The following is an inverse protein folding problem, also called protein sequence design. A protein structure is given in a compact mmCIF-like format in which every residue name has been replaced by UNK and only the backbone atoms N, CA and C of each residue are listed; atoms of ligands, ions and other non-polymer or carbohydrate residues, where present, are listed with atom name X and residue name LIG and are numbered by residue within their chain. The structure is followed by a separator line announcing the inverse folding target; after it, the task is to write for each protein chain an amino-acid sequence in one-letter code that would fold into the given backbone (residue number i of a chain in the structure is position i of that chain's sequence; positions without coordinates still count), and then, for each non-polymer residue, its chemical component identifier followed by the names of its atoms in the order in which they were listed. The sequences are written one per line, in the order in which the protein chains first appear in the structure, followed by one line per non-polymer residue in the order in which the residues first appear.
data_IF_948829168235
#
_entry.id   IF_948829168235
#
_cell.length_a   1.000
_cell.length_b   1.000
_cell.length_c   1.000
_cell.angle_alpha   90.00
_cell.angle_beta   90.00
_cell.angle_gamma   90.00
#
_symmetry.space_group_name_H-M   'P 1'
#
loop_
_entity.id
_entity.type
_entity.pdbx_description
1 polymer ?
#
# COMPACT_ATOMS: atom_id res chain seq x y z
N UNK A 1 -0.31 -52.50 -26.36
CA UNK A 1 0.18 -51.27 -26.64
C UNK A 1 -0.92 -49.70 -26.63
N UNK A 2 -2.07 -50.12 -26.41
CA UNK A 2 -2.94 -48.54 -26.08
C UNK A 2 -2.62 -48.15 -25.02
N UNK A 3 -2.15 -48.50 -24.09
CA UNK A 3 -1.97 -48.09 -22.79
C UNK A 3 -0.76 -47.01 -22.52
N UNK A 4 0.20 -47.24 -23.38
CA UNK A 4 1.81 -46.68 -23.21
C UNK A 4 1.31 -44.98 -23.74
N UNK A 5 0.09 -45.29 -25.14
CA UNK A 5 -0.38 -44.37 -25.54
C UNK A 5 -1.06 -42.71 -24.91
N UNK A 6 -1.72 -43.21 -24.08
CA UNK A 6 -2.41 -42.18 -22.82
C UNK A 6 -1.28 -41.31 -22.16
N UNK A 7 -0.23 -42.04 -21.32
CA UNK A 7 0.66 -41.13 -20.74
C UNK A 7 1.30 -40.00 -21.16
N UNK A 8 1.35 -40.66 -22.54
CA UNK A 8 2.28 -39.12 -23.39
C UNK A 8 1.50 -38.40 -23.67
N UNK A 9 -0.40 -38.43 -23.91
CA UNK A 9 -0.88 -37.43 -24.15
C UNK A 9 -1.31 -36.43 -23.24
N UNK A 10 -0.87 -36.97 -21.62
CA UNK A 10 -1.25 -36.59 -20.14
C UNK A 10 0.04 -35.37 -20.16
N UNK A 11 1.33 -36.28 -20.83
CA UNK A 11 2.40 -35.00 -20.20
C UNK A 11 2.24 -34.57 -21.25
N UNK A 12 2.00 -34.00 -22.43
CA UNK A 12 1.92 -33.09 -23.36
C UNK A 12 0.96 -31.73 -22.32
N UNK A 13 0.06 -31.98 -22.06
CA UNK A 13 -1.22 -31.40 -21.36
C UNK A 13 -0.89 -30.73 -20.22
N UNK A 14 0.08 -30.91 -19.56
CA UNK A 14 0.84 -30.82 -18.20
C UNK A 14 1.95 -29.81 -18.79
N UNK A 15 2.54 -29.64 -19.57
CA UNK A 15 3.45 -28.33 -19.91
C UNK A 15 2.71 -27.24 -19.45
N UNK A 16 2.96 -26.69 -18.07
CA UNK A 16 2.87 -25.63 -17.35
C UNK A 16 3.51 -24.87 -18.50
N UNK A 17 2.77 -23.89 -19.03
CA UNK A 17 3.57 -22.99 -20.02
C UNK A 17 4.54 -22.14 -18.88
N UNK A 18 5.84 -22.36 -19.75
CA UNK A 18 7.13 -21.76 -18.63
C UNK A 18 6.34 -20.09 -18.57
N UNK A 19 6.48 -19.69 -17.19
CA UNK A 19 5.81 -18.49 -16.53
C UNK A 19 7.29 -17.62 -17.44
N UNK A 20 6.62 -16.67 -17.93
CA UNK A 20 7.88 -15.52 -18.77
C UNK A 20 8.60 -15.00 -17.47
N UNK A 21 9.46 -14.72 -18.19
CA UNK A 21 10.47 -13.83 -16.99
C UNK A 21 10.90 -12.72 -17.38
N UNK A 22 11.22 -11.63 -16.32
CA UNK A 22 11.23 -10.07 -17.02
C UNK A 22 12.38 -9.78 -18.02
N UNK A 23 13.38 -10.68 -18.08
CA UNK A 23 14.39 -10.48 -19.10
C UNK A 23 14.33 -10.87 -20.53
N UNK A 24 12.86 -11.68 -20.51
CA UNK A 24 12.24 -12.24 -21.72
C UNK A 24 11.18 -10.85 -22.91
N UNK A 25 10.68 -10.15 -21.68
CA UNK A 25 10.24 -9.17 -22.15
C UNK A 25 10.51 -8.08 -23.25
N UNK A 26 10.76 -8.84 -24.64
CA UNK A 26 11.65 -7.60 -25.69
C UNK A 26 10.31 -6.84 -26.13
N UNK A 27 9.26 -7.07 -26.36
CA UNK A 27 8.39 -6.09 -26.94
C UNK A 27 6.68 -6.00 -25.75
N UNK A 28 5.70 -4.99 -26.46
CA UNK A 28 4.97 -4.79 -25.57
C UNK A 28 3.98 -6.10 -25.36
N UNK A 29 4.11 -6.92 -26.40
CA UNK A 29 3.12 -8.06 -26.38
C UNK A 29 3.33 -9.04 -25.47
N UNK A 30 4.85 -9.00 -25.39
CA UNK A 30 5.66 -10.08 -23.90
C UNK A 30 4.89 -9.60 -22.89
N UNK A 31 4.92 -7.80 -22.40
CA UNK A 31 4.96 -7.58 -21.51
C UNK A 31 3.48 -7.62 -21.36
N UNK A 32 1.90 -7.55 -22.16
CA UNK A 32 0.87 -7.85 -21.62
C UNK A 32 1.02 -9.34 -21.61
N UNK A 33 1.34 -10.12 -21.88
CA UNK A 33 1.29 -11.53 -21.72
C UNK A 33 1.84 -11.90 -20.07
N UNK A 34 2.81 -11.10 -19.91
CA UNK A 34 3.36 -11.39 -18.27
C UNK A 34 2.52 -11.22 -17.60
N UNK A 35 2.18 -9.42 -17.76
CA UNK A 35 0.92 -9.00 -17.07
C UNK A 35 -0.25 -10.25 -16.86
N UNK A 36 -0.62 -10.49 -17.50
CA UNK A 36 -2.08 -11.35 -18.26
C UNK A 36 -1.54 -12.90 -17.17
N UNK A 37 -0.48 -13.30 -17.25
CA UNK A 37 -0.08 -14.37 -16.34
C UNK A 37 0.39 -14.00 -14.75
N UNK A 38 0.40 -12.77 -14.22
CA UNK A 38 0.71 -12.52 -13.20
C UNK A 38 -0.37 -11.94 -12.39
N UNK A 39 -1.34 -11.99 -12.87
CA UNK A 39 -2.71 -11.11 -12.49
C UNK A 39 -3.57 -11.50 -12.65
N UNK A 40 -3.83 -12.26 -13.38
CA UNK A 40 -4.77 -13.39 -13.88
C UNK A 40 -5.75 -12.18 -14.80
N UNK A 41 -5.47 -11.00 -14.97
CA UNK A 41 -6.26 -10.17 -16.51
C UNK A 41 -6.10 -10.54 -17.50
N UNK A 42 -7.36 -10.58 -18.17
CA UNK A 42 -7.60 -10.70 -19.49
C UNK A 42 -6.50 -9.99 -20.67
N UNK A 43 -5.15 -10.86 -21.24
CA UNK A 43 -4.40 -10.15 -22.28
C UNK A 43 -4.95 -9.04 -23.28
N UNK A 44 -6.44 -9.44 -23.75
CA UNK A 44 -7.06 -8.34 -24.64
C UNK A 44 -7.79 -7.52 -24.26
N UNK A 45 -7.15 -7.10 -22.61
CA UNK A 45 -7.87 -5.60 -21.61
C UNK A 45 -6.51 -5.02 -21.70
N UNK A 46 -5.53 -5.06 -21.70
CA UNK A 46 -4.34 -5.03 -21.23
C UNK A 46 -3.70 -3.86 -22.22
N UNK A 47 -3.72 -2.94 -22.31
CA UNK A 47 -3.16 -1.59 -22.68
C UNK A 47 -2.03 -0.94 -21.93
N UNK A 48 -0.82 -0.63 -22.89
CA UNK A 48 0.01 0.41 -22.57
C UNK A 48 0.42 1.39 -23.16
N UNK A 49 -0.78 2.64 -23.06
CA UNK A 49 -0.81 3.54 -23.69
C UNK A 49 0.42 4.37 -23.81
N UNK A 50 1.16 4.90 -25.19
CA UNK A 50 2.00 5.80 -25.10
C UNK A 50 1.54 7.09 -24.76
N UNK A 51 2.63 8.08 -25.00
CA UNK A 51 2.02 9.73 -25.01
C UNK A 51 1.44 9.96 -25.64
N UNK A 52 1.87 9.40 -27.57
CA UNK A 52 1.04 9.97 -28.52
C UNK A 52 -0.90 9.58 -28.53
N UNK A 53 -0.50 8.22 -27.78
CA UNK A 53 -2.05 7.92 -27.69
C UNK A 53 -2.96 8.35 -26.72
N UNK A 54 -2.38 9.03 -25.94
CA UNK A 54 -3.09 9.76 -24.92
C UNK A 54 -3.54 11.38 -25.05
N UNK A 55 -2.61 11.16 -25.94
CA UNK A 55 -2.96 12.95 -26.75
C UNK A 55 -4.15 13.12 -27.77
N UNK A 56 -3.65 11.79 -28.65
CA UNK A 56 -4.74 11.30 -29.99
C UNK A 56 -6.54 11.28 -29.17
N UNK A 57 -6.36 10.69 -28.46
CA UNK A 57 -7.68 10.49 -27.57
C UNK A 57 -8.08 11.11 -26.62
N UNK A 58 -7.35 12.77 -26.55
CA UNK A 58 -7.55 13.89 -26.08
C UNK A 58 -7.72 13.95 -24.10
N UNK A 59 -6.58 12.46 -23.61
CA UNK A 59 -6.77 12.06 -22.46
C UNK A 59 -6.21 13.45 -21.47
N UNK A 60 -5.00 13.77 -22.45
CA UNK A 60 -4.19 14.65 -21.68
C UNK A 60 -4.13 15.95 -22.84
N UNK A 61 -3.67 17.18 -22.77
CA UNK A 61 -3.88 18.57 -23.35
C UNK A 61 -2.56 17.93 -24.59
N UNK A 62 -2.22 18.48 -25.43
CA UNK A 62 -1.65 18.30 -26.68
C UNK A 62 -0.09 18.97 -26.26
N UNK A 63 -0.15 20.30 -25.43
CA UNK A 63 0.86 20.29 -24.63
C UNK A 63 0.75 20.15 -23.02
N UNK A 64 1.21 19.19 -22.62
CA UNK A 64 0.92 18.68 -21.48
C UNK A 64 2.23 18.88 -20.32
N UNK A 65 2.33 19.19 -18.68
CA UNK A 65 3.04 19.17 -18.49
C UNK A 65 4.31 17.93 -17.97
N UNK A 66 3.69 16.40 -18.93
CA UNK A 66 4.50 16.03 -18.81
C UNK A 66 5.80 15.99 -20.17
N UNK A 67 5.12 16.64 -21.23
CA UNK A 67 6.56 17.19 -22.59
C UNK A 67 7.70 17.53 -22.03
N UNK A 68 7.29 18.13 -20.89
CA UNK A 68 8.93 18.67 -20.12
C UNK A 68 9.85 17.42 -19.30
N UNK A 69 9.06 16.29 -19.85
CA UNK A 69 9.74 15.11 -18.85
C UNK A 69 9.99 13.82 -19.96
N UNK A 70 10.79 13.47 -19.84
CA UNK A 70 11.16 12.53 -20.41
C UNK A 70 10.12 11.15 -19.56
N UNK A 71 9.69 10.78 -20.21
CA UNK A 71 8.47 9.10 -19.60
C UNK A 71 8.64 8.37 -20.13
N UNK A 72 8.78 7.04 -19.59
CA UNK A 72 8.51 5.53 -19.99
C UNK A 72 7.10 4.61 -19.55
N UNK A 73 7.06 3.86 -20.14
CA UNK A 73 5.46 2.95 -20.00
C UNK A 73 6.26 1.83 -18.97
N UNK A 74 7.71 1.80 -19.24
CA UNK A 74 7.91 0.19 -18.27
C UNK A 74 9.61 0.88 -17.85
N UNK A 75 10.08 0.29 -16.91
CA UNK A 75 11.18 0.15 -16.63
C UNK A 75 11.94 -1.34 -15.86
N UNK A 76 12.68 -1.54 -16.21
CA UNK A 76 13.26 -3.06 -15.70
C UNK A 76 14.90 -3.04 -14.81
N UNK A 77 14.58 -2.68 -13.43
CA UNK A 77 15.46 -2.98 -12.77
C UNK A 77 16.57 -4.14 -11.73
N UNK A 78 16.96 -4.09 -10.93
CA UNK A 78 17.37 -4.99 -9.74
C UNK A 78 16.89 -3.83 -8.62
N UNK A 79 15.49 -4.22 -7.96
CA UNK A 79 15.34 -3.42 -7.02
C UNK A 79 14.98 -3.96 -5.46
N UNK A 80 15.26 -5.03 -5.36
CA UNK A 80 15.36 -5.70 -4.23
C UNK A 80 16.97 -6.46 -3.99
N UNK A 81 17.66 -5.96 -4.87
CA UNK A 81 18.96 -6.71 -4.90
C UNK A 81 19.43 -8.11 -4.99
N UNK A 82 18.39 -8.97 -6.13
CA UNK A 82 18.37 -10.67 -5.71
C UNK A 82 19.21 -10.43 -7.06
N UNK A 83 19.73 -10.54 -7.74
CA UNK A 83 20.12 -10.62 -9.19
C UNK A 83 19.33 -10.46 -10.41
N UNK A 84 18.16 -10.58 -9.85
CA UNK A 84 17.10 -10.72 -11.14
C UNK A 84 16.36 -9.57 -11.86
N UNK A 85 16.18 -9.74 -13.00
CA UNK A 85 14.98 -7.99 -12.81
C UNK A 85 14.02 -8.37 -12.60
N UNK A 86 13.45 -6.78 -12.15
CA UNK A 86 12.37 -6.84 -11.92
C UNK A 86 11.54 -6.06 -12.58
N UNK A 87 9.94 -5.96 -12.62
CA UNK A 87 9.41 -4.78 -13.97
C UNK A 87 8.42 -3.61 -13.17
N UNK A 88 8.92 -2.86 -13.36
CA UNK A 88 7.66 -1.78 -13.33
C UNK A 88 7.43 -1.10 -14.39
N UNK A 89 5.62 -0.99 -14.48
CA UNK A 89 5.29 -1.01 -16.17
C UNK A 89 3.77 -0.17 -15.33
N UNK A 90 3.30 1.00 -16.20
CA UNK A 90 2.23 1.82 -16.56
C UNK A 90 1.02 0.85 -17.36
N UNK A 91 0.10 0.78 -17.62
CA UNK A 91 -0.96 -0.13 -18.24
C UNK A 91 -2.27 0.46 -17.77
N UNK A 92 -3.25 0.39 -18.56
CA UNK A 92 -4.56 0.20 -18.56
C UNK A 92 -5.06 -1.29 -18.07
N UNK A 93 -6.62 -1.18 -17.75
CA UNK A 93 -7.04 -2.40 -18.05
C UNK A 93 -8.27 -2.64 -18.67
N UNK A 94 -8.62 -1.26 -19.24
CA UNK A 94 -9.99 -1.50 -19.53
C UNK A 94 -10.49 -0.28 -20.99
N UNK A 95 -10.62 0.02 -21.99
CA UNK A 95 -11.13 0.81 -23.09
C UNK A 95 -12.33 0.91 -22.85
N UNK A 96 -13.40 2.08 -22.81
CA UNK A 96 -14.73 2.54 -23.16
C UNK A 96 -15.09 3.35 -24.00
N UNK A 97 -15.40 2.10 -25.22
CA UNK A 97 -15.69 2.75 -26.32
C UNK A 97 -15.08 3.30 -27.38
N UNK A 98 -13.58 2.63 -27.48
CA UNK A 98 -12.56 3.12 -28.29
C UNK A 98 -11.99 4.82 -28.09
N UNK A 99 -12.63 5.46 -27.29
CA UNK A 99 -12.40 6.80 -27.11
C UNK A 99 -11.56 7.44 -25.83
N UNK A 100 -11.83 6.44 -24.90
CA UNK A 100 -11.24 6.66 -23.62
C UNK A 100 -10.66 5.34 -22.89
N UNK A 101 -9.13 5.70 -22.45
CA UNK A 101 -8.76 4.82 -21.40
C UNK A 101 -9.54 4.96 -20.04
N UNK A 102 -9.26 4.21 -19.06
CA UNK A 102 -10.29 4.01 -17.92
C UNK A 102 -9.07 2.99 -16.82
N UNK A 103 -8.86 2.68 -15.85
CA UNK A 103 -8.16 1.95 -14.85
C UNK A 103 -6.75 2.30 -15.12
N UNK A 104 -6.58 3.35 -15.41
CA UNK A 104 -4.92 3.44 -15.05
C UNK A 104 -3.83 3.07 -13.64
N UNK A 105 -3.03 2.02 -14.39
CA UNK A 105 -2.00 1.29 -13.44
C UNK A 105 -0.96 1.42 -13.44
N UNK A 106 -0.15 1.39 -12.30
CA UNK A 106 1.25 1.60 -12.23
C UNK A 106 1.61 -0.02 -11.56
N UNK A 107 2.22 -0.93 -12.19
CA UNK A 107 2.04 -2.08 -11.06
C UNK A 107 4.19 -2.59 -10.83
N UNK A 108 4.20 -2.78 -9.99
CA UNK A 108 5.66 -3.37 -9.74
C UNK A 108 5.65 -4.82 -9.79
N UNK A 109 6.28 -5.69 -10.38
CA UNK A 109 6.41 -7.06 -10.15
C UNK A 109 8.14 -7.18 -9.90
N UNK A 110 7.98 -7.75 -8.17
CA UNK A 110 9.29 -7.79 -7.38
C UNK A 110 9.83 -9.28 -7.90
N UNK A 111 10.94 -9.65 -7.97
CA UNK A 111 11.42 -11.50 -8.36
C UNK A 111 11.41 -11.67 -6.87
N UNK A 112 10.91 -13.04 -6.30
CA UNK A 112 10.38 -13.82 -5.24
C UNK A 112 11.42 -14.59 -4.54
N UNK A 113 11.55 -15.26 -3.81
CA UNK A 113 12.47 -16.21 -3.86
C UNK A 113 12.08 -18.07 -4.00
N UNK A 114 11.20 -17.66 -4.88
CA UNK A 114 10.00 -18.99 -5.55
C UNK A 114 9.86 -19.08 -6.80
N UNK A 115 11.15 -18.03 -7.46
CA UNK A 115 11.07 -17.69 -8.74
C UNK A 115 10.01 -17.28 -9.40
N UNK A 116 9.56 -16.93 -8.54
CA UNK A 116 7.79 -15.96 -9.43
C UNK A 116 8.09 -14.38 -9.00
N UNK A 117 7.15 -13.70 -9.03
CA UNK A 117 7.15 -12.31 -8.71
C UNK A 117 6.07 -11.85 -7.58
N UNK A 118 6.48 -10.92 -6.58
CA UNK A 118 5.81 -10.24 -5.79
C UNK A 118 4.90 -8.86 -6.66
N UNK A 119 3.58 -8.77 -6.53
CA UNK A 119 2.50 -8.01 -7.50
C UNK A 119 2.70 -6.54 -6.48
N UNK A 120 3.11 -5.43 -6.78
CA UNK A 120 2.82 -4.48 -5.74
C UNK A 120 2.19 -3.49 -7.04
N UNK A 121 0.82 -2.94 -6.12
CA UNK A 121 0.38 -2.39 -6.83
C UNK A 121 0.28 -0.52 -6.76
N UNK A 122 1.09 0.12 -7.17
CA UNK A 122 2.10 1.26 -6.61
C UNK A 122 0.94 2.89 -7.44
N UNK A 123 -0.53 2.26 -8.10
CA UNK A 123 -1.48 3.13 -8.48
C UNK A 123 -2.79 3.10 -8.09
N UNK A 124 -2.47 3.04 -6.44
CA UNK A 124 -3.90 2.86 -6.13
C UNK A 124 -4.25 4.56 -5.81
N UNK A 125 -5.70 4.71 -6.43
CA UNK A 125 -6.72 5.38 -5.68
C UNK A 125 -7.23 6.66 -6.70
N UNK A 126 -6.96 6.67 -8.44
CA UNK A 126 -7.97 7.48 -8.52
C UNK A 126 -8.33 6.86 -10.67
N UNK A 127 -9.30 6.73 -10.95
CA UNK A 127 -9.72 6.00 -12.27
C UNK A 127 -9.22 7.01 -13.22
N UNK A 128 -8.52 8.52 -12.87
CA UNK A 128 -8.19 9.25 -13.77
C UNK A 128 -7.00 10.13 -13.57
N UNK A 129 -5.77 9.56 -12.92
CA UNK A 129 -4.70 10.21 -12.88
C UNK A 129 -4.58 9.61 -14.16
N UNK A 130 -3.19 10.49 -14.78
CA UNK A 130 -2.42 9.58 -15.35
C UNK A 130 -0.85 9.52 -14.97
N UNK A 131 -0.38 8.03 -14.54
CA UNK A 131 0.95 7.75 -13.90
C UNK A 131 1.51 7.38 -15.41
N UNK A 132 3.06 8.11 -15.11
CA UNK A 132 4.61 7.97 -16.24
C UNK A 132 5.42 7.47 -14.88
N UNK A 133 6.54 6.68 -15.30
CA UNK A 133 7.45 5.84 -15.05
C UNK A 133 8.62 7.32 -15.50
N UNK A 134 9.52 7.85 -14.60
CA UNK A 134 10.26 8.88 -15.02
C UNK A 134 11.27 7.94 -14.37
N UNK A 135 12.52 7.17 -15.73
CA UNK A 135 13.67 6.66 -14.66
C UNK A 135 14.46 7.24 -14.09
N UNK A 136 14.85 6.80 -12.88
CA UNK A 136 16.01 7.29 -11.99
C UNK A 136 17.12 6.87 -12.59
N UNK A 137 18.51 6.99 -11.08
CA UNK A 137 19.73 7.14 -11.62
C UNK A 137 20.16 5.59 -10.80
N UNK A 138 20.42 4.31 -12.14
CA UNK A 138 20.56 3.32 -11.87
C UNK A 138 21.54 2.97 -11.09
N UNK A 139 22.31 3.32 -10.54
CA UNK A 139 22.90 3.25 -9.28
C UNK A 139 22.20 3.34 -7.87
N UNK A 140 21.35 4.16 -7.97
CA UNK A 140 20.31 4.87 -6.74
C UNK A 140 19.38 3.99 -6.66
N UNK A 141 18.76 3.04 -7.68
CA UNK A 141 17.60 2.17 -7.88
C UNK A 141 16.52 2.87 -7.43
N UNK A 142 15.82 3.98 -7.85
CA UNK A 142 14.98 4.39 -7.24
C UNK A 142 13.98 5.09 -8.79
N UNK A 143 12.79 4.88 -8.98
CA UNK A 143 12.21 5.26 -9.91
C UNK A 143 11.24 6.16 -9.52
N UNK A 144 10.68 7.59 -9.94
CA UNK A 144 9.66 8.71 -10.28
C UNK A 144 8.67 8.32 -10.80
N UNK A 145 7.57 8.44 -9.99
CA UNK A 145 6.47 8.41 -10.41
C UNK A 145 6.36 9.83 -10.65
N UNK A 146 5.27 9.86 -11.92
CA UNK A 146 4.62 11.26 -12.48
C UNK A 146 3.40 11.13 -11.90
N UNK A 147 2.50 11.78 -11.49
CA UNK A 147 0.89 11.84 -11.46
C UNK A 147 0.37 13.06 -11.61
N UNK A 148 -0.31 13.40 -12.61
CA UNK A 148 -1.41 14.14 -12.86
C UNK A 148 -2.76 14.18 -12.63
N UNK A 149 -2.96 15.33 -11.71
CA UNK A 149 -4.45 15.39 -11.56
C UNK A 149 -5.46 16.37 -11.68
N UNK A 150 -6.59 16.43 -11.82
CA UNK A 150 -7.37 17.60 -12.07
C UNK A 150 -7.81 18.03 -10.82
N UNK A 151 -7.59 19.30 -10.16
CA UNK A 151 -7.91 19.96 -9.06
C UNK A 151 -8.28 21.11 -9.22
N UNK A 152 -9.69 20.75 -9.04
CA UNK A 152 -10.63 22.05 -9.63
C UNK A 152 -10.45 22.94 -10.82
N UNK A 153 -10.32 21.37 -11.94
CA UNK A 153 -9.99 22.16 -12.88
C UNK A 153 -8.47 22.98 -13.39
N UNK A 154 -7.79 22.73 -12.64
CA UNK A 154 -6.31 22.61 -12.72
C UNK A 154 -5.51 21.65 -12.96
N UNK A 155 -4.50 21.48 -13.87
CA UNK A 155 -3.54 20.27 -13.48
C UNK A 155 -2.55 20.57 -12.74
N UNK A 156 -2.43 19.56 -11.92
CA UNK A 156 -1.67 19.28 -11.25
C UNK A 156 -0.78 17.90 -11.58
N UNK A 157 0.80 18.54 -11.67
CA UNK A 157 1.65 17.26 -11.60
C UNK A 157 2.93 17.28 -10.43
N UNK A 158 2.41 15.94 -9.73
CA UNK A 158 3.15 15.61 -8.89
C UNK A 158 4.39 14.71 -8.84
N UNK A 159 5.39 14.38 -8.17
CA UNK A 159 6.38 13.75 -8.50
C UNK A 159 6.91 12.94 -7.35
N UNK A 160 6.96 11.77 -6.93
CA UNK A 160 7.49 10.92 -5.78
C UNK A 160 8.61 9.71 -6.47
N UNK A 161 9.57 10.19 -5.72
CA UNK A 161 10.85 9.55 -5.97
C UNK A 161 10.78 7.82 -5.51
N UNK A 162 10.47 6.83 -5.68
CA UNK A 162 10.48 5.70 -4.94
C UNK A 162 11.13 4.88 -5.63
N UNK A 163 11.73 4.30 -3.79
CA UNK A 163 12.62 3.26 -4.03
C UNK A 163 12.37 1.79 -2.84
N UNK A 164 12.46 0.71 -3.04
CA UNK A 164 12.37 -0.70 -2.51
C UNK A 164 13.08 -0.54 -1.15
N UNK A 165 12.39 -0.80 0.19
CA UNK A 165 12.31 -1.23 0.95
C UNK A 165 11.56 -2.00 2.01
N UNK A 166 12.22 -2.97 2.93
CA UNK A 166 11.75 -3.82 3.56
C UNK A 166 10.38 -4.41 2.85
N UNK A 167 10.81 -5.31 1.13
CA UNK A 167 8.96 -5.70 0.38
C UNK A 167 8.13 -4.48 0.15
N UNK A 168 8.30 -3.43 0.13
CA UNK A 168 7.34 -2.45 -0.45
C UNK A 168 8.36 -1.27 -1.14
N UNK A 169 7.17 -0.34 -2.14
CA UNK A 169 7.89 0.74 -2.56
C UNK A 169 7.59 1.55 -1.28
N UNK A 170 8.63 2.63 -1.39
CA UNK A 170 8.36 3.62 -0.15
C UNK A 170 9.02 5.56 -1.07
N UNK A 171 8.62 6.52 -0.47
CA UNK A 171 8.81 7.96 -0.88
C UNK A 171 10.28 8.03 0.12
N UNK A 172 11.10 8.50 -0.90
CA UNK A 172 12.87 8.61 -0.82
C UNK A 172 12.90 9.80 0.10
N UNK A 173 12.82 9.96 1.38
CA UNK A 173 13.14 10.79 2.30
C UNK A 173 14.78 11.04 3.11
N UNK A 174 14.71 12.21 3.22
CA UNK A 174 16.47 12.37 4.15
C UNK A 174 16.55 11.63 5.37
N UNK A 175 17.63 11.12 5.76
CA UNK A 175 17.26 10.53 7.19
C UNK A 175 16.70 10.90 8.39
N UNK A 176 16.17 9.75 9.13
CA UNK A 176 15.80 9.64 10.09
C UNK A 176 16.68 10.20 11.22
N UNK A 177 15.88 11.06 11.70
CA UNK A 177 17.28 11.35 12.98
C UNK A 177 16.68 11.44 14.60
N UNK A 178 15.09 10.75 14.58
CA UNK A 178 14.63 10.55 15.70
C UNK A 178 14.19 9.16 16.08
N UNK A 179 14.76 8.91 17.59
CA UNK A 179 13.48 7.36 18.04
C UNK A 179 12.58 8.38 18.48
N UNK A 180 10.93 6.49 18.01
CA UNK A 180 9.92 7.40 18.92
C UNK A 180 9.76 6.81 20.26
N UNK A 181 9.48 7.00 21.07
CA UNK A 181 8.77 6.48 21.77
C UNK A 181 7.04 5.68 22.20
N UNK A 182 6.37 5.94 21.59
CA UNK A 182 5.62 5.39 21.36
C UNK A 182 5.01 5.67 19.26
N UNK A 183 4.09 5.08 18.99
CA UNK A 183 3.23 4.76 17.63
C UNK A 183 2.30 4.54 18.01
N UNK A 184 0.89 4.91 17.67
CA UNK A 184 -0.51 4.89 17.67
C UNK A 184 -1.06 5.01 16.44
N UNK A 185 -2.02 3.80 15.60
CA UNK A 185 -2.21 3.57 14.84
C UNK A 185 -4.05 3.50 14.86
N UNK A 186 -5.00 3.88 14.37
CA UNK A 186 -6.41 4.00 14.28
C UNK A 186 -7.04 4.02 13.40
N UNK A 187 -8.19 3.37 12.48
CA UNK A 187 -8.95 3.60 11.83
C UNK A 187 -10.16 4.09 12.55
N UNK A 188 -10.90 5.52 11.34
CA UNK A 188 -12.14 5.87 11.46
C UNK A 188 -12.92 5.52 10.37
N UNK A 189 -14.03 4.70 10.23
CA UNK A 189 -15.16 4.37 9.15
C UNK A 189 -15.96 5.41 8.80
N UNK A 190 -16.58 5.74 7.52
CA UNK A 190 -17.52 6.47 7.14
C UNK A 190 -18.47 6.93 7.71
N UNK A 191 -19.49 7.91 7.74
CA UNK A 191 -20.77 8.21 8.57
C UNK A 191 -21.84 6.78 8.23
N UNK A 192 -21.60 6.35 7.20
CA UNK A 192 -22.93 5.47 7.22
C UNK A 192 -22.38 4.15 7.68
N UNK A 193 -20.87 3.55 8.43
CA UNK A 193 -20.54 2.49 8.86
C UNK A 193 -20.27 2.71 9.89
N UNK A 194 -20.98 3.76 10.82
CA UNK A 194 -20.46 4.07 12.13
C UNK A 194 -20.24 2.20 13.34
N UNK A 195 -19.55 1.77 13.06
CA UNK A 195 -19.35 0.70 13.91
C UNK A 195 -18.92 0.92 15.04
N UNK A 196 -19.54 0.30 16.28
CA UNK A 196 -19.94 0.46 17.20
C UNK A 196 -18.29 -0.32 18.25
N UNK A 197 -17.67 -0.65 16.84
CA UNK A 197 -16.19 -1.30 16.66
C UNK A 197 -15.26 -0.94 16.28
N UNK A 198 -13.79 -0.62 16.96
CA UNK A 198 -12.78 -0.17 16.31
C UNK A 198 -11.44 -0.63 17.20
N UNK A 199 -10.50 -0.57 16.49
CA UNK A 199 -9.66 -1.11 17.48
C UNK A 199 -8.34 0.03 17.57
N UNK A 200 -7.90 0.41 18.37
CA UNK A 200 -6.48 1.68 18.51
C UNK A 200 -5.40 0.35 18.53
N UNK A 201 -4.06 0.04 17.80
CA UNK A 201 -2.96 -0.29 18.21
C UNK A 201 -2.08 0.80 18.17
N UNK A 202 -1.40 0.52 19.59
CA UNK A 202 0.37 1.39 19.68
C UNK A 202 1.28 -0.01 20.22
N UNK A 203 2.64 0.52 19.23
CA UNK A 203 3.65 0.17 18.87
C UNK A 203 4.25 1.30 20.55
N UNK A 204 5.13 0.41 21.26
CA UNK A 204 6.03 1.26 21.72
C UNK A 204 7.58 0.98 21.65
N UNK A 205 8.80 1.91 21.90
CA UNK A 205 9.68 1.96 21.57
C UNK A 205 10.77 0.77 21.93
N UNK A 206 10.21 -0.04 23.41
CA UNK A 206 10.74 -1.22 23.63
C UNK A 206 9.94 -3.03 22.85
N UNK A 207 9.17 -2.55 22.06
CA UNK A 207 8.82 -3.26 21.12
C UNK A 207 7.10 -4.10 21.77
N UNK A 208 7.18 -3.69 22.67
CA UNK A 208 5.65 -3.66 23.30
C UNK A 208 4.60 -3.33 22.18
N UNK A 209 3.68 -4.52 22.32
CA UNK A 209 2.30 -4.01 20.80
C UNK A 209 0.99 -4.22 21.67
N UNK A 210 0.38 -3.17 21.68
CA UNK A 210 -1.00 -3.05 22.35
C UNK A 210 -2.10 -3.07 21.42
N UNK A 211 -2.89 -3.59 21.81
CA UNK A 211 -4.07 -3.35 20.61
C UNK A 211 -5.51 -3.45 21.84
N UNK A 212 -6.17 -1.55 21.55
CA UNK A 212 -7.26 -1.77 22.37
C UNK A 212 -8.64 -1.59 21.34
N UNK A 213 -9.47 -2.53 21.86
CA UNK A 213 -10.72 -2.95 21.18
C UNK A 213 -11.98 -2.66 22.15
N UNK A 214 -12.96 -1.59 21.38
CA UNK A 214 -13.71 -0.97 21.98
C UNK A 214 -15.59 -1.44 20.81
N UNK A 215 -16.14 -2.09 21.71
CA UNK A 215 -17.22 -2.56 21.46
C UNK A 215 -18.20 -2.32 22.00
N UNK A 216 -19.33 -1.46 21.74
CA UNK A 216 -20.67 -1.28 22.46
C UNK A 216 -20.57 -0.58 23.60
N UNK A 217 -19.04 0.49 24.11
CA UNK A 217 -19.13 0.72 25.27
C UNK A 217 -18.30 -0.41 26.33
N UNK A 218 -18.14 -1.59 25.66
CA UNK A 218 -17.20 -2.25 26.34
C UNK A 218 -15.55 -2.08 26.00
N UNK A 219 -14.33 -2.25 26.86
CA UNK A 219 -13.01 -2.17 26.46
C UNK A 219 -12.31 -3.25 26.43
N UNK A 220 -11.61 -3.96 25.79
CA UNK A 220 -10.71 -4.92 25.96
C UNK A 220 -9.34 -4.53 25.19
N UNK A 221 -8.13 -4.57 26.06
CA UNK A 221 -6.81 -4.38 25.92
C UNK A 221 -5.92 -6.08 25.90
N UNK A 222 -5.40 -5.70 24.69
CA UNK A 222 -4.74 -7.07 24.11
C UNK A 222 -2.94 -6.15 24.37
N UNK A 223 -2.26 -7.20 24.68
CA UNK A 223 -0.66 -6.88 24.37
C UNK A 223 -0.14 -8.16 23.99
N UNK A 224 1.14 -7.90 23.56
CA UNK A 224 2.37 -9.00 23.16
C UNK A 224 3.04 -8.12 23.34
N UNK A 225 4.76 -9.04 23.15
CA UNK A 225 6.08 -8.87 23.02
C UNK A 225 6.59 -8.94 21.69
N UNK A 226 6.85 -7.71 20.96
CA UNK A 226 7.45 -7.99 18.90
C UNK A 226 8.54 -9.02 19.81
N UNK A 227 9.15 -9.67 18.73
CA UNK A 227 10.23 -10.43 18.63
C UNK A 227 10.99 -9.42 18.17
N UNK A 228 12.35 -9.44 18.54
CA UNK A 228 13.43 -8.46 18.14
C UNK A 228 13.48 -7.77 16.76
N UNK A 229 13.95 -8.92 15.79
CA UNK A 229 13.75 -9.18 14.33
C UNK A 229 12.15 -8.49 14.11
N UNK A 230 10.83 -8.18 14.34
CA UNK A 230 10.33 -7.90 13.74
C UNK A 230 9.62 -6.41 14.00
N UNK A 231 10.49 -5.91 15.34
CA UNK A 231 10.21 -4.81 15.96
C UNK A 231 11.41 -3.70 15.50
N UNK A 232 12.61 -4.51 15.10
CA UNK A 232 13.85 -3.51 14.19
C UNK A 232 13.11 -3.52 13.14
N UNK A 233 12.35 -4.41 12.40
CA UNK A 233 11.60 -3.79 10.82
C UNK A 233 11.00 -2.70 10.79
N UNK A 234 9.65 -2.45 11.84
CA UNK A 234 8.87 -2.01 11.67
C UNK A 234 9.90 -0.37 12.60
N UNK A 235 10.44 -0.26 13.33
CA UNK A 235 11.75 0.56 14.09
C UNK A 235 11.94 1.49 12.82
N UNK A 236 12.51 0.27 12.08
CA UNK A 236 13.54 0.60 10.77
C UNK A 236 12.76 1.36 9.60
N UNK A 237 11.70 0.72 9.11
CA UNK A 237 9.77 1.56 8.59
C UNK A 237 9.54 2.75 8.85
N UNK A 238 9.49 2.76 10.00
CA UNK A 238 8.74 3.89 11.22
C UNK A 238 10.01 5.19 10.50
N UNK A 239 11.09 4.73 10.85
CA UNK A 239 12.47 6.08 10.61
C UNK A 239 12.46 6.24 8.77
N UNK A 240 12.55 5.28 8.12
CA UNK A 240 12.35 5.27 6.71
C UNK A 240 11.31 6.33 6.02
N UNK A 241 10.33 5.49 6.62
CA UNK A 241 8.76 7.16 6.38
C UNK A 241 8.84 7.94 7.06
N UNK A 242 9.96 8.45 7.62
CA UNK A 242 10.44 9.85 8.29
C UNK A 242 8.97 10.34 8.93
N UNK A 243 7.75 10.35 9.58
CA UNK A 243 7.24 10.75 9.81
C UNK A 243 6.51 12.28 10.33
N UNK A 244 7.86 12.66 11.01
CA UNK A 244 7.83 13.99 11.40
C UNK A 244 8.43 14.66 10.41
N UNK A 245 8.27 14.57 9.23
CA UNK A 245 8.68 15.45 7.91
C UNK A 245 7.10 15.58 6.78
N UNK A 246 6.15 14.77 7.48
CA UNK A 246 4.91 14.42 6.38
C UNK A 246 3.93 15.57 7.40
N UNK A 247 3.18 15.74 6.24
CA UNK A 247 2.11 16.82 6.46
C UNK A 247 1.44 16.21 7.41
N UNK A 248 0.39 16.29 8.22
CA UNK A 248 -0.40 16.94 9.64
C UNK A 248 -1.70 16.38 8.70
N UNK A 249 -2.26 16.20 7.71
CA UNK A 249 -3.42 16.14 6.96
C UNK A 249 -3.12 15.54 5.23
N UNK A 250 -3.69 14.70 5.08
CA UNK A 250 -4.02 14.43 3.95
C UNK A 250 -5.43 13.96 3.53
N UNK A 251 -5.60 14.50 2.55
CA UNK A 251 -7.17 14.66 1.92
C UNK A 251 -7.32 14.42 0.55
N UNK A 252 -8.94 13.91 0.27
CA UNK A 252 -9.31 14.10 -1.32
C UNK A 252 -10.27 14.58 -1.58
N UNK A 253 -9.98 15.65 -1.90
CA UNK A 253 -10.90 16.62 -2.58
C UNK A 253 -12.17 15.92 -3.11
N UNK A 254 -13.68 16.30 -2.88
CA UNK A 254 -14.74 15.60 -3.51
C UNK A 254 -15.04 14.22 -2.71
N UNK A 255 -14.22 13.41 -1.78
CA UNK A 255 -14.54 12.43 -1.64
C UNK A 255 -14.77 12.64 -0.20
N UNK A 256 -16.44 12.19 -0.18
CA UNK A 256 -16.84 12.25 1.69
C UNK A 256 -16.87 11.32 2.02
N UNK A 257 -16.80 10.12 1.56
CA UNK A 257 -17.21 8.57 2.33
C UNK A 257 -16.26 7.56 2.40
N UNK A 258 -15.05 8.59 2.58
CA UNK A 258 -13.91 7.72 2.97
C UNK A 258 -13.68 7.59 4.46
N UNK A 259 -12.97 6.43 4.73
CA UNK A 259 -12.23 6.19 6.09
C UNK A 259 -11.16 6.80 6.32
N UNK A 260 -10.44 6.89 7.63
CA UNK A 260 -9.56 8.04 8.20
C UNK A 260 -8.43 7.12 8.48
N UNK A 261 -7.19 7.19 8.37
CA UNK A 261 -6.34 6.63 9.17
C UNK A 261 -6.10 7.62 9.95
N UNK A 262 -5.89 7.25 11.52
CA UNK A 262 -5.05 8.47 12.26
C UNK A 262 -3.67 7.53 12.76
N UNK A 263 -2.61 8.32 12.78
CA UNK A 263 -1.55 7.98 13.30
C UNK A 263 -1.37 9.36 14.54
N UNK A 264 -0.77 8.93 15.65
CA UNK A 264 0.10 9.61 16.60
C UNK A 264 1.64 9.17 17.03
N UNK A 265 2.76 9.77 16.98
CA UNK A 265 3.86 9.32 17.00
C UNK A 265 3.85 10.63 17.97
N UNK A 266 4.52 9.58 19.39
CA UNK A 266 5.19 10.43 20.59
C UNK A 266 6.76 10.26 20.26
N UNK A 267 7.47 10.96 19.90
CA UNK A 267 8.56 11.22 20.09
C UNK A 267 9.33 12.04 21.28
N UNK A 268 10.45 11.57 21.98
CA UNK A 268 10.94 12.34 23.22
C UNK A 268 10.91 13.84 23.45
N UNK A 269 9.74 14.24 23.73
CA UNK A 269 9.34 15.70 24.44
C UNK A 269 8.58 16.10 23.08
N UNK A 270 8.19 15.81 22.43
CA UNK A 270 7.39 15.89 20.80
C UNK A 270 6.51 15.11 20.20
N UNK A 271 5.19 15.63 19.94
CA UNK A 271 3.94 14.54 19.31
C UNK A 271 3.47 15.12 17.85
N UNK A 272 3.11 14.40 17.26
CA UNK A 272 3.01 14.20 15.36
C UNK A 272 1.67 13.85 15.58
N UNK A 273 1.13 14.16 14.86
CA UNK A 273 -0.22 13.52 14.22
C UNK A 273 -0.63 13.98 13.07
N UNK A 274 -1.13 12.80 12.46
CA UNK A 274 -1.24 12.51 10.98
C UNK A 274 -2.49 12.02 10.89
N UNK A 275 -3.18 12.90 10.52
CA UNK A 275 -5.24 12.20 9.76
C UNK A 275 -4.38 11.91 8.02
N UNK A 276 -5.07 11.16 7.41
CA UNK A 276 -4.71 10.49 6.10
C UNK A 276 -6.07 9.89 6.01
N UNK A 277 -7.06 10.74 5.41
CA UNK A 277 -8.31 10.53 4.96
C UNK A 277 -8.30 10.09 3.86
N UNK A 278 -9.13 8.82 3.53
CA UNK A 278 -9.03 7.77 2.49
C UNK A 278 -7.54 6.92 2.62
N UNK A 279 -6.98 7.22 3.45
CA UNK A 279 -5.15 6.12 3.25
C UNK A 279 -4.70 6.69 2.26
N UNK A 280 -4.57 8.25 2.08
CA UNK A 280 -4.09 8.82 0.73
C UNK A 280 -2.52 9.60 0.81
N UNK A 281 -2.19 9.15 2.20
CA UNK A 281 -0.65 9.47 2.26
C UNK A 281 0.32 9.15 1.54
N UNK A 282 1.33 9.47 1.61
CA UNK A 282 2.68 8.74 0.66
C UNK A 282 2.73 7.58 0.94
N UNK A 283 3.39 6.81 -0.01
CA UNK A 283 3.73 5.50 0.33
C UNK A 283 4.37 4.58 1.09
N UNK A 284 5.29 5.20 1.75
CA UNK A 284 5.60 5.33 3.07
C UNK A 284 4.22 4.81 4.23
N UNK A 285 3.52 5.76 4.09
CA UNK A 285 2.95 5.58 5.12
C UNK A 285 1.46 4.10 4.68
N UNK A 286 1.09 4.13 3.31
CA UNK A 286 0.60 2.98 3.04
C UNK A 286 1.42 1.52 3.70
N UNK A 287 2.58 1.28 3.49
CA UNK A 287 3.56 0.46 3.64
C UNK A 287 3.53 0.10 5.01
N UNK A 288 3.75 1.23 6.19
CA UNK A 288 3.22 1.35 7.70
C UNK A 288 1.73 1.08 7.93
N UNK A 289 0.85 0.84 7.27
CA UNK A 289 -0.70 0.37 7.63
C UNK A 289 -0.48 -0.67 6.96
N UNK A 290 0.32 -1.22 6.22
CA UNK A 290 -0.04 -2.60 6.14
C UNK A 290 0.87 -3.54 6.82
N UNK A 291 1.89 -2.85 6.99
CA UNK A 291 2.65 -3.88 8.49
C UNK A 291 1.94 -3.83 10.05
N UNK A 292 1.51 -2.92 10.10
CA UNK A 292 0.32 -2.90 11.43
C UNK A 292 -0.39 -3.54 11.04
N UNK A 293 -0.79 -3.69 10.61
CA UNK A 293 -2.46 -4.36 9.99
C UNK A 293 -2.13 -5.88 9.94
N UNK A 294 -0.57 -6.18 9.13
CA UNK A 294 -0.45 -7.67 9.45
C UNK A 294 0.22 -8.12 10.64
N UNK A 295 0.63 -7.51 11.64
CA UNK A 295 0.81 -7.78 12.69
C UNK A 295 -0.29 -7.87 13.76
N UNK A 296 -1.55 -7.18 13.58
CA UNK A 296 -2.38 -6.74 14.47
C UNK A 296 -3.20 -8.56 13.70
N UNK A 297 -2.76 -9.24 12.53
CA UNK A 297 -3.45 -10.38 12.48
C UNK A 297 -2.76 -11.39 13.01
N UNK A 298 -1.09 -11.68 12.95
CA UNK A 298 -0.58 -12.72 13.15
C UNK A 298 -0.03 -12.58 14.34
N UNK A 299 -0.16 -12.23 15.53
CA UNK A 299 0.02 -12.28 16.52
C UNK A 299 -0.23 -13.07 17.45
N UNK A 300 0.16 -13.68 18.81
CA UNK A 300 -0.50 -14.22 19.61
C UNK A 300 -0.77 -13.34 20.50
N UNK A 301 -2.23 -12.56 21.04
CA UNK A 301 -2.42 -12.01 21.60
C UNK A 301 -2.41 -12.22 23.07
N UNK A 302 -2.68 -11.59 24.05
CA UNK A 302 -2.31 -11.50 25.54
C UNK A 302 -3.96 -10.44 25.78
N UNK A 303 -4.67 -11.29 26.40
CA UNK A 303 -5.97 -10.07 27.26
C UNK A 303 -5.25 -9.77 28.37
N UNK A 304 -4.72 -8.78 28.56
CA UNK A 304 -4.22 -7.50 30.07
C UNK A 304 -5.42 -6.64 30.59
N UNK A 305 -6.18 -6.43 29.90
CA UNK A 305 -7.54 -5.48 30.95
C UNK A 305 -8.77 -5.91 29.99
N UNK A 306 -9.86 -5.91 30.91
CA UNK A 306 -11.56 -5.79 30.29
C UNK A 306 -12.41 -4.79 31.28
N UNK A 307 -12.84 -4.25 30.07
CA UNK A 307 -13.89 -2.92 31.13
C UNK A 307 -15.45 -3.93 30.79
N UNK A 308 -16.09 -3.96 30.90
CA UNK A 308 -17.39 -4.45 30.13
C UNK A 308 -18.76 -2.95 31.14
N UNK A 309 -19.49 -2.71 30.47
CA UNK A 309 -20.49 -1.64 31.20
C UNK A 309 -21.48 -2.64 32.14
N UNK A 310 -20.87 -3.79 32.57
CA UNK A 310 -21.61 -4.48 33.65
C UNK A 310 -20.77 -4.25 34.85
N UNK A 311 -19.44 -3.85 35.02
CA UNK A 311 -18.64 -3.92 35.98
C UNK A 311 -18.41 -2.20 36.36
N UNK A 312 -18.83 -1.22 35.46
CA UNK A 312 -19.27 -0.15 35.67
C UNK A 312 -20.57 0.18 36.74
N UNK A 313 -21.73 -0.63 36.34
CA UNK A 313 -22.92 -0.85 37.08
C UNK A 313 -23.06 -1.18 38.67
N UNK A 314 -21.48 -2.11 39.04
CA UNK A 314 -21.28 -2.73 40.45
C UNK A 314 -20.22 -1.59 41.32
N UNK A 315 -19.63 -0.81 40.35
CA UNK A 315 -18.82 0.22 41.22
C UNK A 315 -19.45 1.67 41.79
N UNK A 316 -20.41 1.67 40.69
CA UNK A 316 -21.57 2.95 40.85
C UNK A 316 -22.70 2.67 41.83
N UNK A 317 -22.88 1.54 42.76
CA UNK A 317 -23.97 1.11 43.72
C UNK A 317 -23.24 1.89 45.13
N UNK A 318 -24.18 2.55 45.56
CA UNK A 318 -24.27 3.32 46.79
C UNK A 318 -24.04 2.08 47.78
N UNK A 319 -22.88 2.18 48.51
CA UNK A 319 -22.75 1.10 49.67
C UNK A 319 -23.71 1.58 50.47
N UNK A 320 -24.96 0.43 50.32
CA UNK A 320 -25.88 0.55 51.53
C UNK A 320 -25.54 0.12 52.33
N UNK A 321 -25.24 1.70 53.56
CA UNK A 321 -24.85 2.01 54.89
C UNK A 321 -25.65 0.99 55.57
N UNK A 322 -24.79 0.01 56.52
CA UNK A 322 -25.45 -0.69 57.32
C UNK A 322 -26.11 -0.26 58.45
N UNK A 323 -27.46 -0.12 58.27
CA UNK A 323 -28.87 0.80 59.51
C UNK A 323 -29.91 1.39 58.83
N UNK A 324 -30.51 1.17 57.38
CA UNK A 324 -31.34 1.45 56.84
C UNK A 324 -32.58 0.71 56.76
N UNK A 325 -33.28 0.37 57.72
CA UNK A 325 -34.11 -1.05 57.57
C UNK A 325 -35.74 -0.31 56.99
#
# INVERSE_FOLDING_TARGET
MKKALFLLIWFFANQSKAQLKVEELTNDSLVKVFISQQTGHDVKKIYLPSMFDLKEKKQIPNKSKFDSVKTETRITEDFNNDGRLDLVVSYVESMIMNKYYFDFKIVVFVSNSTGGYDVKDIWQRYEHLLGRIIKGDSESRYFVIARQSTDFGKEVLRFDTLYYYQGEFINMVPICNKSFESVQYYTTSNWIAASSRYSYFTVFGNGTFRREDFDMGNKRIYQCQLKKEVFDSLSNLICAVNLWELNDRYEIENVHDAGTSHLVINYKGAVKKIDDYGHWGNFGLGALYVMIRRLSKDLDWILVEENTKKNEKQINKPKKMPGEN
#
